data_IF_756946666881
#
_entry.id   IF_756946666881
#
_cell.length_a   1.000
_cell.length_b   1.000
_cell.length_c   1.000
_cell.angle_alpha   90.00
_cell.angle_beta   90.00
_cell.angle_gamma   90.00
#
_symmetry.space_group_name_H-M   'P 1'
#
loop_
_entity.id
_entity.type
_entity.pdbx_description
1 polymer ?
#
# COMPACT_ATOMS: atom_id res chain seq x y z
N UNK A 1 -1.82 32.42 -18.79
CA UNK A 1 -2.11 33.48 -18.07
C UNK A 1 -1.88 32.07 -16.61
N UNK A 2 -0.73 32.55 -16.04
CA UNK A 2 -0.55 31.88 -14.75
C UNK A 2 -0.95 32.69 -13.45
N UNK A 3 -1.79 32.01 -12.73
CA UNK A 3 -2.38 32.68 -11.31
C UNK A 3 -1.18 33.43 -10.59
N UNK A 4 -1.86 34.71 -10.29
CA UNK A 4 -1.40 35.01 -8.86
C UNK A 4 -1.15 34.83 -7.55
N UNK A 5 0.13 34.54 -6.99
CA UNK A 5 0.58 34.14 -5.79
C UNK A 5 -1.01 34.62 -4.25
N UNK A 6 -1.49 35.32 -4.42
CA UNK A 6 -2.59 35.51 -4.15
C UNK A 6 -4.19 34.55 -4.27
N UNK A 7 -4.18 34.27 -5.71
CA UNK A 7 -4.88 33.81 -6.48
C UNK A 7 -4.35 31.60 -5.54
N UNK A 8 -3.66 31.72 -5.69
CA UNK A 8 -3.08 30.25 -5.31
C UNK A 8 -3.39 30.25 -3.80
N UNK A 9 -3.07 31.19 -3.01
CA UNK A 9 -3.21 31.06 -1.14
C UNK A 9 -5.28 31.49 -1.59
N UNK A 10 -5.78 31.67 -1.93
CA UNK A 10 -7.32 32.07 -1.74
C UNK A 10 -7.88 30.66 -2.32
N UNK A 11 -7.00 29.97 -3.68
CA UNK A 11 -7.82 28.40 -3.88
C UNK A 11 -6.97 27.55 -3.01
N UNK A 12 -6.02 27.75 -2.13
CA UNK A 12 -5.98 26.50 -1.02
C UNK A 12 -6.75 26.65 -0.01
N UNK A 13 -6.44 27.82 0.30
CA UNK A 13 -7.81 28.15 1.60
C UNK A 13 -9.17 28.25 1.78
N UNK A 14 -9.36 27.92 0.34
CA UNK A 14 -10.91 27.43 -0.11
C UNK A 14 -11.31 26.35 0.01
N UNK A 15 -9.96 25.56 -0.76
CA UNK A 15 -9.93 24.08 -0.89
C UNK A 15 -9.76 23.30 0.86
N UNK A 16 -8.98 23.81 1.22
CA UNK A 16 -8.97 23.54 2.89
C UNK A 16 -10.68 23.44 3.71
N UNK A 17 -11.53 24.68 3.19
CA UNK A 17 -12.57 24.87 3.58
C UNK A 17 -13.46 23.96 3.18
N UNK A 18 -13.61 23.63 2.00
CA UNK A 18 -14.39 22.82 1.07
C UNK A 18 -14.67 21.36 2.27
N UNK A 19 -12.87 20.88 2.26
CA UNK A 19 -12.59 19.82 2.23
C UNK A 19 -13.56 19.92 3.95
N UNK A 20 -13.14 20.79 4.76
CA UNK A 20 -13.98 20.69 6.23
C UNK A 20 -15.12 20.92 6.35
N UNK A 21 -16.26 21.19 5.02
CA UNK A 21 -17.46 21.14 5.67
C UNK A 21 -17.80 19.77 4.56
N UNK A 22 -17.24 19.28 4.09
CA UNK A 22 -17.68 18.36 3.36
C UNK A 22 -17.51 17.23 4.70
N UNK A 23 -16.43 17.46 5.35
CA UNK A 23 -16.27 16.35 6.54
C UNK A 23 -16.85 16.14 7.46
N UNK A 24 -17.45 17.63 7.64
CA UNK A 24 -18.64 18.10 8.98
C UNK A 24 -20.03 17.81 8.00
N UNK A 25 -20.02 17.28 6.19
CA UNK A 25 -21.30 16.94 6.22
C UNK A 25 -21.61 15.65 6.19
N UNK A 26 -20.40 14.87 5.95
CA UNK A 26 -20.55 13.59 6.24
C UNK A 26 -20.38 12.52 7.38
N UNK A 27 -19.85 13.55 8.45
CA UNK A 27 -20.46 12.87 9.64
C UNK A 27 -21.39 13.32 10.21
N UNK A 28 -22.20 14.63 9.85
CA UNK A 28 -23.78 14.71 10.21
C UNK A 28 -24.96 13.37 9.20
N UNK A 29 -24.22 13.16 7.98
CA UNK A 29 -25.26 12.04 6.92
C UNK A 29 -24.88 10.95 7.89
N UNK A 30 -23.57 10.57 8.39
CA UNK A 30 -23.16 9.26 9.08
C UNK A 30 -24.40 9.15 10.24
N UNK A 31 -24.08 10.11 11.35
CA UNK A 31 -25.37 10.31 12.44
C UNK A 31 -26.51 10.25 11.98
N UNK A 32 -27.11 10.39 11.27
CA UNK A 32 -28.72 10.86 10.82
C UNK A 32 -29.04 9.52 10.13
N UNK A 33 -28.20 8.80 9.57
CA UNK A 33 -28.83 7.95 8.55
C UNK A 33 -28.11 6.07 9.68
N UNK A 34 -29.40 5.32 9.51
CA UNK A 34 -29.17 3.90 10.69
C UNK A 34 -27.48 3.52 10.19
N UNK A 35 -26.58 3.16 10.38
CA UNK A 35 -25.88 2.55 9.84
C UNK A 35 -25.64 1.21 9.96
N UNK A 36 -27.14 0.66 9.56
CA UNK A 36 -27.39 -0.67 9.91
C UNK A 36 -26.51 -1.66 8.91
N UNK A 37 -25.57 -2.80 9.75
CA UNK A 37 -24.72 -3.85 8.97
C UNK A 37 -23.30 -3.68 9.07
N UNK A 38 -22.46 -4.09 9.15
CA UNK A 38 -21.28 -4.51 8.83
C UNK A 38 -20.85 -4.17 7.49
N UNK A 39 -19.51 -3.12 7.97
CA UNK A 39 -18.97 -2.67 6.50
C UNK A 39 -17.79 -4.22 5.87
N UNK A 40 -17.83 -4.81 4.97
CA UNK A 40 -16.78 -5.58 4.74
C UNK A 40 -15.63 -5.17 3.81
N UNK A 41 -14.71 -5.14 4.16
CA UNK A 41 -13.61 -5.15 2.97
C UNK A 41 -12.60 -5.70 2.75
N UNK A 42 -12.18 -6.36 1.75
CA UNK A 42 -11.29 -7.24 1.46
C UNK A 42 -10.04 -7.20 1.21
N UNK A 43 -9.13 -7.36 0.78
CA UNK A 43 -7.78 -6.75 0.70
C UNK A 43 -6.43 -7.70 0.57
N UNK A 44 -5.29 -7.66 0.69
CA UNK A 44 -4.10 -8.21 1.06
C UNK A 44 -3.84 -7.84 2.33
N UNK A 45 -3.55 -8.95 3.00
CA UNK A 45 -3.34 -9.20 4.32
C UNK A 45 -2.52 -8.53 4.88
N UNK A 46 -1.21 -8.10 4.17
CA UNK A 46 -0.02 -7.03 5.20
C UNK A 46 -0.89 -5.63 4.96
N UNK A 47 -1.10 -5.70 3.66
CA UNK A 47 -1.88 -3.99 3.57
C UNK A 47 -2.87 -3.76 4.05
N UNK A 48 -3.94 -4.89 4.69
CA UNK A 48 -4.87 -4.34 5.45
C UNK A 48 -4.34 -4.35 6.98
N UNK A 49 -3.43 -4.68 7.48
CA UNK A 49 -3.06 -4.61 8.66
C UNK A 49 -2.12 -3.45 8.79
N UNK A 50 -1.23 -3.41 8.06
CA UNK A 50 -0.38 -2.53 8.48
C UNK A 50 -0.40 -0.38 7.83
N UNK A 51 -1.78 -0.74 6.52
CA UNK A 51 -1.67 0.51 6.28
C UNK A 51 -3.32 0.76 6.46
N UNK A 52 -3.87 0.34 6.16
CA UNK A 52 -5.61 0.70 6.09
C UNK A 52 -6.25 0.54 7.52
N UNK A 53 -6.05 -0.56 8.66
CA UNK A 53 -6.40 -0.59 9.67
C UNK A 53 -5.70 0.33 10.69
N UNK A 54 -4.84 1.30 10.41
CA UNK A 54 -4.64 2.67 11.31
C UNK A 54 -5.79 3.48 10.84
N UNK A 55 -5.98 3.52 9.67
CA UNK A 55 -7.38 4.57 9.04
C UNK A 55 -8.48 4.19 9.65
N UNK A 56 -8.86 3.03 10.38
CA UNK A 56 -10.01 2.53 10.13
C UNK A 56 -10.86 2.99 11.34
N UNK A 57 -10.12 3.70 12.44
CA UNK A 57 -10.61 4.36 13.62
C UNK A 57 -11.41 5.24 13.62
N UNK A 58 -11.68 6.14 12.99
CA UNK A 58 -12.89 6.99 12.83
C UNK A 58 -13.77 6.84 12.84
N UNK A 59 -13.99 5.80 11.80
CA UNK A 59 -14.90 4.84 11.25
C UNK A 59 -15.58 4.28 12.03
N UNK A 60 -14.72 3.70 13.29
CA UNK A 60 -15.34 2.37 14.34
C UNK A 60 -15.60 3.90 15.49
N UNK A 61 -15.33 5.09 15.46
CA UNK A 61 -15.91 5.90 16.46
C UNK A 61 -16.63 6.83 16.12
N UNK A 62 -17.20 6.45 14.33
CA UNK A 62 -18.59 6.91 14.08
C UNK A 62 -19.59 5.92 14.14
N UNK A 63 -19.23 4.71 14.86
CA UNK A 63 -19.91 3.19 14.82
C UNK A 63 -20.49 2.47 14.04
N UNK A 64 -19.21 2.70 12.91
CA UNK A 64 -19.63 1.74 11.63
C UNK A 64 -18.86 0.09 12.00
N UNK A 65 -19.43 -0.75 11.96
CA UNK A 65 -18.61 -2.00 12.39
C UNK A 65 -18.27 -2.72 10.94
N UNK A 66 -16.86 -2.70 11.19
CA UNK A 66 -16.21 -3.61 10.10
C UNK A 66 -15.82 -4.47 10.39
N UNK A 67 -15.77 -5.52 9.36
CA UNK A 67 -15.22 -6.56 8.80
C UNK A 67 -14.17 -6.58 7.87
N UNK A 68 -13.04 -7.64 8.01
CA UNK A 68 -12.01 -7.65 7.21
C UNK A 68 -11.58 -9.18 6.84
N UNK A 69 -11.79 -9.31 5.89
CA UNK A 69 -11.09 -10.36 5.28
C UNK A 69 -9.56 -10.09 4.39
N UNK A 70 -8.52 -11.46 4.25
CA UNK A 70 -7.65 -11.19 3.31
C UNK A 70 -8.13 -12.13 1.91
N UNK A 71 -7.65 -11.50 0.64
CA UNK A 71 -8.17 -12.50 -0.34
C UNK A 71 -6.36 -11.83 -1.15
N UNK A 72 -6.15 -12.55 -2.43
CA UNK A 72 -5.53 -12.14 -3.37
C UNK A 72 -6.27 -10.95 -4.66
N UNK A 73 -5.86 -10.88 -5.72
CA UNK A 73 -6.14 -9.94 -6.58
C UNK A 73 -7.87 -10.17 -7.34
N UNK A 74 -8.00 -11.45 -7.29
CA UNK A 74 -8.94 -12.42 -8.49
C UNK A 74 -9.99 -12.97 -6.75
N UNK A 75 -9.68 -13.28 -6.00
CA UNK A 75 -10.73 -13.85 -4.35
C UNK A 75 -11.36 -12.13 -4.71
N UNK A 76 -10.87 -10.83 -4.28
CA UNK A 76 -10.83 -9.45 -4.12
C UNK A 76 -11.97 -9.30 -5.08
N UNK A 77 -11.41 -9.35 -6.63
CA UNK A 77 -12.51 -8.92 -7.80
C UNK A 77 -13.90 -9.52 -7.83
N UNK A 78 -14.21 -11.09 -7.09
CA UNK A 78 -14.78 -12.05 -7.15
C UNK A 78 -15.81 -11.67 -5.73
N UNK A 79 -15.36 -11.34 -4.70
CA UNK A 79 -15.96 -11.03 -3.61
C UNK A 79 -16.97 -10.05 -3.30
N UNK A 80 -15.96 -8.75 -4.45
CA UNK A 80 -16.86 -7.80 -5.04
C UNK A 80 -18.01 -7.91 -5.69
N UNK A 81 -17.86 -8.83 -6.31
CA UNK A 81 -19.09 -8.63 -7.78
C UNK A 81 -19.82 -9.80 -7.20
N UNK A 82 -19.92 -10.80 -6.15
CA UNK A 82 -20.66 -11.24 -5.53
C UNK A 82 -21.54 -10.43 -4.37
N UNK A 83 -21.03 -9.46 -4.20
CA UNK A 83 -21.62 -8.82 -2.76
C UNK A 83 -21.90 -8.61 -1.54
N UNK A 84 -20.41 -10.40 -1.60
CA UNK A 84 -19.72 -10.66 0.04
C UNK A 84 -19.09 -9.56 0.57
N UNK A 85 -18.32 -8.68 -0.26
CA UNK A 85 -17.65 -7.44 0.40
C UNK A 85 -18.25 -6.10 -0.51
N UNK A 86 -18.26 -4.56 0.14
CA UNK A 86 -18.41 -3.65 -0.76
C UNK A 86 -17.37 -2.67 -0.87
N UNK A 87 -15.83 -2.72 -0.11
CA UNK A 87 -14.88 -2.33 -0.47
C UNK A 87 -13.63 -3.20 -0.39
N UNK A 88 -12.90 -2.97 -1.15
CA UNK A 88 -11.40 -3.97 -2.20
C UNK A 88 -10.51 -3.11 -1.74
N UNK A 89 -9.29 -3.47 -1.97
CA UNK A 89 -8.07 -3.06 -2.26
C UNK A 89 -7.27 -4.20 -2.13
N UNK A 90 -6.59 -3.66 -3.34
CA UNK A 90 -5.70 -4.17 -4.42
C UNK A 90 -4.64 -3.57 -5.00
N UNK A 91 -3.50 -4.23 -5.46
CA UNK A 91 -1.96 -3.66 -5.79
C UNK A 91 -2.14 -3.75 -7.43
N UNK A 92 -3.47 -4.24 -7.93
CA UNK A 92 -3.92 -4.38 -9.52
C UNK A 92 -5.23 -3.89 -9.57
N UNK A 93 -5.37 -3.31 -10.90
CA UNK A 93 -7.07 -2.51 -11.64
C UNK A 93 -7.41 -3.91 -11.78
N UNK A 94 -8.77 -3.43 -11.24
CA UNK A 94 -9.64 -4.76 -11.70
C UNK A 94 -9.93 -4.62 -13.58
N UNK A 95 -9.98 -5.82 -14.07
CA UNK A 95 -10.45 -5.67 -15.47
C UNK A 95 -11.82 -5.75 -15.61
N UNK A 96 -12.68 -6.39 -14.75
CA UNK A 96 -14.05 -6.27 -14.78
C UNK A 96 -14.63 -4.87 -14.93
N UNK A 97 -15.37 -5.20 -15.85
CA UNK A 97 -16.15 -3.41 -16.35
C UNK A 97 -17.71 -2.89 -15.07
N UNK A 98 -17.51 -4.06 -14.66
CA UNK A 98 -18.76 -4.12 -13.09
C UNK A 98 -17.91 -3.32 -11.97
N UNK A 99 -16.94 -3.56 -11.54
CA UNK A 99 -15.88 -2.74 -10.52
C UNK A 99 -15.72 -1.13 -11.24
N UNK A 100 -15.41 -0.96 -10.30
CA UNK A 100 -14.83 0.71 -10.61
C UNK A 100 -13.36 0.73 -9.20
N UNK A 101 -12.28 1.54 -9.82
CA UNK A 101 -10.90 1.21 -8.98
C UNK A 101 -10.69 2.93 -8.87
N UNK A 102 -10.20 3.16 -7.85
CA UNK A 102 -9.26 4.71 -7.48
C UNK A 102 -8.00 4.61 -6.85
N UNK A 103 -7.35 4.73 -7.32
CA UNK A 103 -5.48 5.10 -6.64
C UNK A 103 -6.07 5.53 -5.15
N UNK A 104 -5.94 4.41 -4.16
CA UNK A 104 -6.06 4.61 -2.79
C UNK A 104 -4.42 4.72 -2.33
N UNK A 105 -3.41 4.50 -2.50
CA UNK A 105 -1.65 4.88 -2.25
C UNK A 105 -1.01 4.09 -2.95
N UNK A 106 0.36 5.22 -3.08
CA UNK A 106 1.31 4.79 -3.93
C UNK A 106 2.20 4.59 -3.19
N UNK A 107 3.10 3.24 -2.72
CA UNK A 107 4.54 2.93 -2.09
C UNK A 107 5.94 2.48 -2.99
N UNK A 108 6.81 3.10 -2.46
CA UNK A 108 8.13 1.95 -2.82
C UNK A 108 7.98 0.63 -2.52
N UNK A 109 8.80 -0.17 -3.52
CA UNK A 109 9.49 -0.95 -3.11
C UNK A 109 11.23 -1.31 -3.41
N UNK A 110 11.58 -1.63 -1.95
CA UNK A 110 12.78 -1.36 -1.24
C UNK A 110 13.26 -3.21 -1.39
N UNK A 111 14.63 -2.92 -1.83
CA UNK A 111 14.84 -4.57 -1.51
C UNK A 111 15.94 -4.40 0.18
N UNK A 112 15.38 -5.45 0.80
CA UNK A 112 16.00 -5.11 2.42
C UNK A 112 16.23 -6.83 2.51
N UNK A 113 17.33 -7.05 3.39
CA UNK A 113 17.77 -7.73 4.79
C UNK A 113 18.08 -7.51 5.41
N UNK A 114 18.46 -8.53 6.30
CA UNK A 114 19.39 -8.16 7.69
C UNK A 114 20.59 -7.62 7.62
N UNK A 115 21.02 -6.72 8.36
CA UNK A 115 22.20 -6.12 8.76
C UNK A 115 23.56 -6.51 8.54
N UNK A 116 23.42 -7.51 8.35
CA UNK A 116 24.74 -8.54 8.75
C UNK A 116 24.79 -9.38 6.97
N UNK A 117 23.51 -9.50 6.53
CA UNK A 117 23.40 -9.83 5.04
C UNK A 117 23.81 -8.47 4.29
N UNK A 118 23.21 -7.51 4.88
CA UNK A 118 23.49 -6.44 3.29
C UNK A 118 25.04 -5.96 3.79
N UNK A 119 25.83 -6.23 4.98
CA UNK A 119 26.94 -5.70 5.58
C UNK A 119 28.13 -6.72 4.59
N UNK A 120 27.86 -8.25 4.33
CA UNK A 120 28.45 -8.77 3.82
C UNK A 120 28.12 -8.77 1.58
N UNK A 121 27.34 -8.21 1.36
CA UNK A 121 26.85 -8.05 -0.09
C UNK A 121 27.39 -6.52 -0.36
N UNK A 122 27.51 -5.81 0.28
CA UNK A 122 28.24 -4.35 0.10
C UNK A 122 29.66 -4.59 0.28
N UNK A 123 30.53 -6.04 1.31
CA UNK A 123 31.90 -5.98 1.20
C UNK A 123 32.14 -6.25 0.08
N UNK A 124 31.49 -7.29 -0.61
CA UNK A 124 31.68 -8.69 -1.67
C UNK A 124 32.47 -7.98 -3.15
N UNK A 125 33.33 -8.20 -3.61
CA UNK A 125 33.86 -7.86 -4.63
C UNK A 125 33.05 -7.45 -6.08
N UNK A 126 32.18 -9.07 -5.97
CA UNK A 126 31.71 -8.74 -7.33
C UNK A 126 29.67 -8.92 -6.64
N UNK A 127 29.33 -7.81 -6.02
CA UNK A 127 28.19 -7.60 -5.57
C UNK A 127 26.92 -8.17 -6.24
N UNK A 128 26.99 -8.43 -7.21
CA UNK A 128 25.23 -9.44 -8.36
C UNK A 128 25.99 -10.73 -8.10
N UNK A 129 27.55 -10.96 -8.32
CA UNK A 129 27.45 -12.47 -7.82
C UNK A 129 26.92 -12.73 -5.66
N UNK A 130 27.39 -12.04 -5.12
CA UNK A 130 27.24 -12.31 -3.76
C UNK A 130 25.53 -12.12 -3.65
N UNK A 131 24.58 -10.84 -4.29
CA UNK A 131 23.38 -11.30 -4.45
C UNK A 131 22.99 -12.59 -4.66
N UNK A 132 23.29 -12.70 -5.62
CA UNK A 132 22.63 -14.24 -6.63
C UNK A 132 22.71 -15.17 -5.43
N UNK A 133 23.80 -15.07 -4.49
CA UNK A 133 24.12 -16.48 -3.91
C UNK A 133 23.29 -16.74 -2.69
N UNK A 134 22.75 -15.06 -2.14
CA UNK A 134 21.84 -15.01 -0.97
C UNK A 134 20.19 -15.96 -1.43
N UNK A 135 19.44 -16.46 -0.77
CA UNK A 135 18.23 -16.82 -0.99
C UNK A 135 17.12 -15.77 -1.16
N UNK A 136 16.50 -15.85 -2.08
CA UNK A 136 15.58 -15.05 -2.23
C UNK A 136 14.03 -15.40 -2.02
N UNK A 137 13.43 -14.51 -1.04
CA UNK A 137 11.99 -14.61 -0.54
C UNK A 137 11.25 -13.51 -1.21
N UNK A 138 9.82 -14.40 -1.82
CA UNK A 138 9.09 -13.86 -2.75
C UNK A 138 7.58 -14.01 -2.44
N UNK A 139 6.90 -12.83 -2.81
CA UNK A 139 5.53 -13.09 -2.84
C UNK A 139 5.06 -14.08 -3.59
N UNK A 140 5.55 -14.08 -5.31
CA UNK A 140 5.36 -15.44 -6.06
C UNK A 140 6.25 -16.09 -6.84
N UNK A 141 5.97 -17.45 -7.48
CA UNK A 141 6.94 -17.46 -7.96
C UNK A 141 7.51 -16.93 -9.08
N UNK A 142 6.56 -15.73 -9.92
CA UNK A 142 7.04 -14.91 -10.63
C UNK A 142 7.65 -13.58 -10.56
N UNK A 143 7.89 -13.15 -9.09
CA UNK A 143 9.15 -12.48 -8.88
C UNK A 143 8.47 -11.20 -9.11
N UNK A 144 7.67 -10.82 -8.92
CA UNK A 144 7.00 -9.32 -9.63
C UNK A 144 8.11 -8.32 -8.79
N UNK A 145 8.35 -8.32 -7.51
CA UNK A 145 8.96 -7.40 -7.15
C UNK A 145 10.02 -7.18 -6.73
N UNK A 146 10.82 -8.69 -7.29
CA UNK A 146 12.33 -8.85 -7.11
C UNK A 146 13.12 -8.16 -8.64
N UNK A 147 12.04 -8.30 -9.61
CA UNK A 147 11.99 -8.79 -10.91
C UNK A 147 11.88 -6.66 -11.44
N UNK A 148 11.21 -5.93 -11.29
CA UNK A 148 10.94 -4.82 -10.96
C UNK A 148 12.21 -4.05 -10.30
N UNK A 149 12.57 -4.37 -8.75
CA UNK A 149 13.67 -3.68 -8.38
C UNK A 149 15.31 -3.96 -9.22
N UNK A 150 15.40 -5.28 -9.74
CA UNK A 150 16.57 -5.13 -10.55
C UNK A 150 16.41 -4.68 -11.56
N UNK A 151 15.28 -4.90 -12.48
CA UNK A 151 14.87 -3.87 -13.94
C UNK A 151 15.32 -2.45 -13.69
N UNK A 152 14.48 -2.26 -12.48
CA UNK A 152 14.54 -0.45 -12.44
C UNK A 152 16.37 -0.03 -12.01
N UNK A 153 17.24 -1.02 -11.64
CA UNK A 153 18.77 -0.69 -11.00
C UNK A 153 19.54 -1.34 -12.46
N UNK A 154 19.29 -2.00 -13.32
CA UNK A 154 20.04 -2.15 -14.14
C UNK A 154 21.07 -3.55 -13.49
N UNK A 155 20.48 -4.01 -12.92
CA UNK A 155 20.86 -5.76 -12.49
C UNK A 155 20.68 -7.05 -12.82
N UNK A 156 21.07 -7.69 -13.51
CA UNK A 156 21.15 -8.46 -14.24
C UNK A 156 21.75 -10.03 -13.67
N UNK A 157 21.12 -10.31 -12.98
CA UNK A 157 20.37 -11.76 -12.36
C UNK A 157 20.39 -13.17 -12.91
N UNK A 158 20.98 -14.36 -12.95
CA UNK A 158 20.58 -15.56 -13.20
C UNK A 158 19.45 -15.86 -12.00
N UNK A 159 18.04 -15.34 -12.44
CA UNK A 159 17.12 -15.49 -11.49
C UNK A 159 16.92 -17.46 -11.02
N UNK A 160 17.11 -17.22 -9.62
CA UNK A 160 17.45 -18.56 -9.28
C UNK A 160 15.42 -18.97 -8.45
N UNK A 161 15.34 -19.92 -8.91
CA UNK A 161 13.96 -20.46 -7.44
C UNK A 161 13.69 -19.65 -6.67
N UNK A 162 13.21 -18.86 -5.82
CA UNK A 162 13.18 -18.51 -4.88
C UNK A 162 13.04 -19.69 -3.76
N UNK A 163 13.88 -19.52 -2.39
CA UNK A 163 13.51 -20.34 -1.49
C UNK A 163 12.22 -20.82 -0.39
N UNK A 164 11.67 -19.21 -0.62
CA UNK A 164 10.13 -19.17 0.09
C UNK A 164 9.41 -18.24 -1.14
N UNK A 165 7.79 -18.45 -1.02
CA UNK A 165 6.91 -18.31 -1.57
C UNK A 165 5.80 -17.98 -0.54
N UNK A 166 5.47 -16.38 -0.47
CA UNK A 166 4.35 -16.33 0.78
C UNK A 166 3.50 -15.33 0.04
N UNK A 167 2.51 -15.34 0.12
CA UNK A 167 1.68 -14.15 -0.45
C UNK A 167 0.95 -13.55 0.82
N UNK A 168 1.68 -13.29 2.25
CA UNK A 168 1.54 -12.76 3.46
C UNK A 168 3.43 -12.41 3.64
N UNK A 169 3.40 -11.06 2.91
CA UNK A 169 4.35 -10.30 2.98
C UNK A 169 5.54 -10.55 4.32
N UNK A 170 4.42 -10.41 5.76
CA UNK A 170 4.84 -10.21 7.19
C UNK A 170 5.85 -11.31 6.84
N UNK A 171 5.08 -12.48 6.71
CA UNK A 171 5.38 -14.07 7.26
C UNK A 171 7.65 -13.55 6.39
N UNK A 172 7.89 -13.08 4.42
CA UNK A 172 8.87 -12.65 4.53
C UNK A 172 9.48 -11.94 5.22
N UNK A 173 9.25 -10.54 5.72
CA UNK A 173 9.82 -9.92 6.63
C UNK A 173 10.47 -10.53 7.86
N UNK A 174 9.52 -11.58 8.49
CA UNK A 174 9.96 -11.87 9.53
C UNK A 174 11.10 -12.86 9.02
N UNK A 175 11.28 -13.71 8.52
CA UNK A 175 12.68 -14.59 8.12
C UNK A 175 13.82 -13.58 7.29
N UNK A 176 13.54 -12.50 6.94
CA UNK A 176 14.62 -11.26 6.85
C UNK A 176 15.23 -11.21 7.56
N UNK A 177 14.25 -10.62 8.89
CA UNK A 177 14.76 -10.16 10.18
C UNK A 177 15.70 -11.28 10.78
N UNK A 178 15.41 -12.24 10.76
CA UNK A 178 15.98 -13.25 11.47
C UNK A 178 17.22 -13.55 10.64
N UNK A 179 17.55 -13.44 9.59
CA UNK A 179 18.73 -13.15 8.89
C UNK A 179 18.69 -14.40 7.86
N UNK A 180 17.58 -14.59 7.08
CA UNK A 180 17.62 -15.88 5.96
C UNK A 180 17.33 -14.84 4.87
N UNK A 181 18.16 -14.78 4.01
CA UNK A 181 18.09 -13.97 2.33
C UNK A 181 18.04 -12.60 2.37
N UNK A 182 16.90 -12.00 0.94
CA UNK A 182 16.76 -10.95 0.88
C UNK A 182 15.55 -11.18 0.18
N UNK A 183 15.02 -9.49 -0.15
CA UNK A 183 13.71 -9.62 -0.71
C UNK A 183 13.08 -7.85 -1.15
N UNK A 184 12.85 -8.16 -2.02
CA UNK A 184 12.09 -6.61 -2.55
C UNK A 184 10.29 -6.48 -1.63
N UNK A 185 10.35 -5.63 -1.30
CA UNK A 185 9.41 -5.41 -0.29
C UNK A 185 8.64 -4.26 -0.65
N UNK A 186 7.46 -3.83 -0.46
CA UNK A 186 7.10 -2.10 0.04
C UNK A 186 7.36 -1.77 1.36
N UNK A 187 7.75 -0.45 1.15
CA UNK A 187 8.41 0.17 2.25
C UNK A 187 7.43 0.38 3.13
N UNK A 188 6.45 0.44 3.09
CA UNK A 188 5.29 0.13 4.32
C UNK A 188 5.63 -1.01 5.51
N UNK A 189 6.18 -1.98 5.05
CA UNK A 189 6.41 -3.48 5.48
C UNK A 189 8.18 -2.87 6.68
N UNK A 190 9.04 -2.42 5.92
CA UNK A 190 10.26 -2.54 5.99
C UNK A 190 10.69 -1.23 7.04
N UNK A 191 10.16 -0.16 6.46
CA UNK A 191 10.55 1.31 7.20
C UNK A 191 10.55 1.14 8.75
N UNK A 192 9.61 0.65 9.66
CA UNK A 192 9.74 0.62 11.12
C UNK A 192 10.52 -0.39 11.36
N UNK A 193 11.00 -1.26 10.90
CA UNK A 193 12.11 -2.01 11.21
C UNK A 193 13.03 -2.10 10.48
N UNK A 194 13.85 -0.84 9.72
CA UNK A 194 15.10 -0.21 9.04
C UNK A 194 15.15 0.50 10.67
N UNK A 195 14.27 1.59 10.92
CA UNK A 195 13.98 2.23 11.82
C UNK A 195 14.59 1.84 13.19
N UNK A 196 14.47 0.51 13.62
CA UNK A 196 15.42 -0.03 14.58
C UNK A 196 16.36 -1.00 14.43
N UNK A 197 16.81 -0.85 13.39
CA UNK A 197 18.02 -1.74 13.06
C UNK A 197 17.78 -3.14 12.68
N UNK A 198 16.69 -3.37 12.51
CA UNK A 198 16.15 -4.84 12.38
C UNK A 198 16.51 -5.17 10.85
N UNK A 199 16.20 -4.46 9.90
CA UNK A 199 16.16 -4.13 8.36
C UNK A 199 16.81 -3.56 8.20
N UNK A 200 17.79 -3.39 6.90
CA UNK A 200 18.77 -2.25 6.44
C UNK A 200 18.45 -2.18 4.80
N UNK A 201 18.05 -1.54 4.12
CA UNK A 201 17.91 -1.56 2.84
C UNK A 201 19.41 -1.89 1.93
N UNK A 202 19.23 -2.98 0.89
CA UNK A 202 20.43 -3.29 -0.17
C UNK A 202 20.51 -2.36 -0.94
N UNK A 203 22.20 -1.08 -1.03
CA UNK A 203 22.22 -0.11 -2.01
C UNK A 203 21.53 -0.53 -3.34
N UNK A 204 20.73 0.67 -3.72
CA UNK A 204 19.68 0.80 -5.09
C UNK A 204 20.81 1.39 -5.85
N UNK A 205 21.22 1.16 -7.19
CA UNK A 205 22.08 2.29 -8.18
C UNK A 205 21.40 3.44 -8.36
N UNK A 206 20.20 3.05 -8.73
CA UNK A 206 19.29 4.03 -9.69
C UNK A 206 18.53 4.33 -8.38
N UNK A 207 17.58 3.83 -7.82
CA UNK A 207 16.70 4.01 -6.78
C UNK A 207 15.34 2.87 -6.52
N UNK A 208 14.14 2.93 -6.21
CA UNK A 208 13.18 2.53 -5.72
C UNK A 208 12.29 2.19 -6.94
N UNK A 209 11.60 0.94 -7.18
CA UNK A 209 10.65 0.84 -7.94
C UNK A 209 9.29 1.17 -7.37
N UNK A 210 7.95 1.65 -7.64
CA UNK A 210 6.55 1.80 -7.12
C UNK A 210 5.82 1.19 -7.42
N UNK A 211 4.89 0.72 -6.25
CA UNK A 211 3.77 -0.11 -5.97
C UNK A 211 2.41 0.85 -5.71
N UNK A 212 1.26 0.85 -6.76
CA UNK A 212 0.43 1.52 -6.65
C UNK A 212 -0.87 0.24 -5.94
N UNK A 213 -1.54 0.51 -4.90
CA UNK A 213 -3.01 0.07 -4.46
C UNK A 213 -4.11 0.48 -4.74
N UNK A 214 -5.04 -0.01 -5.35
CA UNK A 214 -6.38 0.83 -5.79
C UNK A 214 -7.56 0.53 -4.70
N UNK A 215 -8.63 1.64 -4.14
CA UNK A 215 -9.65 0.99 -3.73
C UNK A 215 -11.00 0.89 -5.03
N UNK A 216 -11.38 -0.63 -4.22
CA UNK A 216 -12.20 -1.02 -5.80
C UNK A 216 -13.66 -1.51 -5.35
N UNK A 217 -14.45 -1.23 -5.93
CA UNK A 217 -15.94 -1.14 -5.49
C UNK A 217 -17.00 -1.59 -6.93
N UNK A 218 -18.22 -2.10 -6.60
CA UNK A 218 -18.94 -1.68 -7.41
C UNK A 218 -20.25 -0.76 -7.05
N UNK A 219 -20.72 -0.19 -8.39
CA UNK A 219 -20.98 0.98 -8.15
C UNK A 219 -22.40 0.91 -7.38
N UNK A 220 -23.07 -0.45 -7.09
CA UNK A 220 -24.37 -0.39 -6.60
C UNK A 220 -23.91 -0.66 -4.74
N UNK A 221 -22.87 -0.71 -4.52
CA UNK A 221 -22.56 -0.65 -3.26
C UNK A 221 -22.30 0.72 -2.38
N UNK A 222 -22.15 1.33 -3.15
CA UNK A 222 -22.20 3.31 -2.61
C UNK A 222 -23.59 3.47 -2.46
N UNK A 223 -24.72 2.70 -2.85
CA UNK A 223 -25.63 3.18 -2.10
C UNK A 223 -25.62 3.34 -1.08
N UNK A 224 -24.92 2.66 -0.34
CA UNK A 224 -25.28 2.32 1.40
C UNK A 224 -24.67 3.13 1.60
N UNK A 225 -25.03 4.58 2.53
CA UNK A 225 -24.20 6.07 2.99
C UNK A 225 -22.71 4.94 4.15
N UNK A 226 -23.31 4.11 4.85
CA UNK A 226 -22.02 3.58 5.39
C UNK A 226 -20.71 3.29 4.22
N UNK A 227 -20.67 2.83 3.33
CA UNK A 227 -20.31 2.36 2.41
C UNK A 227 -19.02 3.81 1.50
N UNK A 228 -19.97 4.62 1.18
CA UNK A 228 -20.36 6.01 0.71
C UNK A 228 -18.87 6.81 1.24
N UNK A 229 -19.17 6.41 3.27
CA UNK A 229 -18.52 7.50 3.54
C UNK A 229 -16.91 6.80 4.02
N UNK A 230 -17.07 5.79 4.33
CA UNK A 230 -16.04 5.17 4.34
C UNK A 230 -15.06 5.32 3.04
N UNK A 231 -15.49 4.87 2.01
CA UNK A 231 -14.88 5.41 0.90
C UNK A 231 -13.98 6.61 0.66
N UNK A 232 -14.69 7.25 1.35
CA UNK A 232 -14.26 9.15 1.27
C UNK A 232 -13.10 8.96 2.27
N UNK A 233 -13.81 8.29 3.08
CA UNK A 233 -12.51 8.64 4.22
C UNK A 233 -11.05 7.98 4.45
N UNK A 234 -11.08 6.86 3.91
CA UNK A 234 -10.18 5.81 3.09
C UNK A 234 -9.09 6.85 2.27
N UNK A 235 -9.73 7.18 1.12
CA UNK A 235 -9.20 7.68 0.06
C UNK A 235 -8.51 9.27 0.28
N UNK A 236 -9.24 10.31 1.26
CA UNK A 236 -9.04 11.77 1.87
C UNK A 236 -7.51 11.15 2.66
N UNK A 237 -7.63 10.03 3.94
CA UNK A 237 -6.39 9.41 4.51
C UNK A 237 -5.56 9.67 3.90
N UNK A 238 -5.65 8.52 3.19
CA UNK A 238 -4.66 7.14 2.51
C UNK A 238 -3.83 8.37 1.44
N UNK A 239 -4.64 9.02 0.68
CA UNK A 239 -3.69 10.20 -0.11
C UNK A 239 -2.83 11.56 0.25
N UNK A 240 -3.61 11.85 1.15
CA UNK A 240 -3.33 13.15 2.36
C UNK A 240 -1.95 12.61 2.96
N UNK A 241 -1.77 11.65 3.45
CA UNK A 241 -0.02 10.98 3.97
C UNK A 241 1.07 11.14 2.45
N UNK A 242 0.69 10.58 1.08
CA UNK A 242 1.65 11.23 0.13
C UNK A 242 2.63 13.17 0.00
N UNK A 243 1.11 13.77 0.65
CA UNK A 243 1.72 15.37 0.51
C UNK A 243 2.85 15.51 1.65
N UNK A 244 2.35 14.86 2.87
CA UNK A 244 3.28 14.58 3.91
C UNK A 244 4.59 14.25 3.70
N UNK A 245 4.98 13.58 2.85
CA UNK A 245 6.02 12.26 2.74
C UNK A 245 6.95 12.78 1.38
N UNK A 246 6.44 13.72 0.72
CA UNK A 246 7.41 14.05 -0.31
C UNK A 246 8.34 15.10 0.69
N UNK A 247 10.22 14.81 -0.21
CA UNK A 247 10.87 15.55 0.57
C UNK A 247 10.68 17.10 -0.37
N UNK A 248 10.73 17.64 0.88
CA UNK A 248 10.73 19.34 0.46
C UNK A 248 11.32 19.73 -0.78
N UNK A 249 11.31 19.98 -2.09
CA UNK A 249 12.06 20.37 -2.97
C UNK A 249 12.80 21.54 -1.91
N UNK A 250 14.47 21.24 -2.05
CA UNK A 250 14.48 22.97 -1.04
C UNK A 250 15.51 23.68 -2.56
N UNK A 251 14.99 24.63 -2.64
CA UNK A 251 15.65 25.68 -3.67
C UNK A 251 16.79 25.93 -3.35
#
# INVERSE_FOLDING_TARGET
MEPTAAAKELAAAIGDKLDDAERALAHARARSVELAGALQIVGHADFLAEVVSRQLRPLLEDGIRIRMQSGNHESICRLLIEGECELGVSAARPDDPRLRSELLYTDDVIAVAAPAVVERLVAAQQFVSALEAEPILAYSLTLPLVDAWLALNSIEMTTSMPAMVGQDLRALRTLLIDGYGWSALPAYLCKPHIGRGELKEIPAPVGHSSRDYHLIWTPSALRQPRVAHARQALLWRLRGNRRAQAPGTAS
#
